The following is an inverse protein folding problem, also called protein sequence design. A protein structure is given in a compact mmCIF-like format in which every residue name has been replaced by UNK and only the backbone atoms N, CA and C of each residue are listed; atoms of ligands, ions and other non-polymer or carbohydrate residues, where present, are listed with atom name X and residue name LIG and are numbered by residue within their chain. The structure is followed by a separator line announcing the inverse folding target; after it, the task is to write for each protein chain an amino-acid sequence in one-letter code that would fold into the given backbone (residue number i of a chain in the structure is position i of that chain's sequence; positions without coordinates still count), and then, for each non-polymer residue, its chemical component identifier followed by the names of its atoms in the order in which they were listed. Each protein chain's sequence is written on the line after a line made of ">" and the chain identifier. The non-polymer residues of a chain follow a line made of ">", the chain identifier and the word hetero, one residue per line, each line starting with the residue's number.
data_IF_659171063761
#
_entry.id   IF_659171063761
#
_cell.length_a   1.000
_cell.length_b   1.000
_cell.length_c   1.000
_cell.angle_alpha   90.00
_cell.angle_beta   90.00
_cell.angle_gamma   90.00
#
_symmetry.space_group_name_H-M   'P 1'
#
loop_
_entity.id
_entity.type
_entity.pdbx_description
1 polymer ?
#
# COMPACT_ATOMS: atom_id res chain seq x y z
N UNK A 1 -52.52 34.64 -49.54
CA UNK A 1 -52.13 33.70 -49.14
C UNK A 1 -50.39 33.20 -48.41
N UNK A 2 -50.26 33.29 -47.31
CA UNK A 2 -48.87 33.07 -46.96
C UNK A 2 -48.01 31.42 -46.41
N UNK A 3 -47.32 31.47 -47.04
CA UNK A 3 -46.80 29.64 -47.09
C UNK A 3 -46.13 29.81 -45.84
N UNK A 4 -45.78 29.67 -44.63
CA UNK A 4 -44.92 29.65 -43.91
C UNK A 4 -44.85 27.80 -43.67
N UNK A 5 -43.31 27.99 -44.11
CA UNK A 5 -43.04 26.49 -44.35
C UNK A 5 -41.80 26.66 -42.32
N UNK A 6 -42.57 25.37 -41.45
CA UNK A 6 -41.91 25.19 -40.88
C UNK A 6 -40.45 24.41 -40.51
N UNK A 7 -39.26 24.93 -40.40
CA UNK A 7 -38.04 23.87 -40.00
C UNK A 7 -38.57 23.44 -39.10
N UNK A 8 -38.59 21.89 -38.75
CA UNK A 8 -38.15 21.23 -37.68
C UNK A 8 -37.32 20.74 -37.42
N UNK A 9 -36.23 21.58 -36.21
CA UNK A 9 -34.95 21.23 -36.17
C UNK A 9 -34.91 19.93 -34.97
N UNK A 10 -35.07 18.65 -35.13
CA UNK A 10 -34.95 17.91 -34.29
C UNK A 10 -33.65 17.39 -33.27
N UNK A 11 -33.82 18.34 -31.89
CA UNK A 11 -32.76 18.22 -31.25
C UNK A 11 -32.27 17.14 -30.15
N UNK A 12 -31.80 15.51 -30.41
CA UNK A 12 -30.94 14.33 -29.76
C UNK A 12 -30.51 15.32 -28.53
N UNK A 13 -31.12 15.43 -27.70
CA UNK A 13 -30.33 15.61 -26.44
C UNK A 13 -29.87 14.18 -25.79
N UNK A 14 -28.18 13.74 -25.98
CA UNK A 14 -28.39 12.59 -25.75
C UNK A 14 -28.25 12.98 -23.87
N UNK A 15 -28.72 12.54 -23.53
CA UNK A 15 -28.57 12.49 -21.47
C UNK A 15 -27.57 10.80 -21.19
N UNK A 16 -26.30 11.25 -21.21
CA UNK A 16 -25.59 10.13 -20.59
C UNK A 16 -26.61 9.57 -19.30
N UNK A 17 -26.78 8.63 -18.81
CA UNK A 17 -26.90 8.53 -17.53
C UNK A 17 -25.83 8.66 -16.92
N UNK A 18 -25.74 9.31 -15.52
CA UNK A 18 -24.93 9.52 -14.80
C UNK A 18 -25.10 8.21 -14.28
N UNK A 19 -24.07 7.32 -13.91
CA UNK A 19 -23.87 6.09 -13.10
C UNK A 19 -23.52 7.03 -12.08
N UNK A 20 -24.35 6.35 -11.22
CA UNK A 20 -23.22 7.01 -9.42
C UNK A 20 -22.64 6.34 -9.36
N UNK A 21 -21.41 6.40 -9.39
CA UNK A 21 -19.91 6.07 -8.88
C UNK A 21 -20.27 6.07 -7.67
N UNK A 22 -20.85 5.03 -7.08
CA UNK A 22 -20.13 4.58 -5.41
C UNK A 22 -19.37 4.51 -5.39
N UNK A 23 -18.46 5.43 -5.13
CA UNK A 23 -16.92 6.02 -4.86
C UNK A 23 -16.57 4.90 -3.43
N UNK A 24 -16.09 4.21 -3.48
CA UNK A 24 -15.67 3.46 -2.09
C UNK A 24 -14.36 4.12 -1.47
N UNK A 25 -14.89 5.17 -0.79
CA UNK A 25 -13.85 5.66 -0.12
C UNK A 25 -13.33 5.04 0.93
N UNK A 26 -12.16 4.09 1.20
CA UNK A 26 -12.27 3.68 2.71
C UNK A 26 -12.18 4.71 3.98
N UNK A 27 -12.83 3.89 4.69
CA UNK A 27 -13.72 5.00 5.93
C UNK A 27 -12.64 4.10 7.52
N UNK A 28 -11.89 3.09 7.09
CA UNK A 28 -11.30 2.84 8.54
C UNK A 28 -9.75 1.87 8.26
N UNK A 29 -8.70 1.87 9.37
CA UNK A 29 -7.88 0.99 9.51
C UNK A 29 -7.97 -0.19 9.51
N UNK A 30 -7.75 -1.15 9.02
CA UNK A 30 -7.38 -2.27 9.55
C UNK A 30 -6.44 -2.35 10.37
N UNK A 31 -6.62 -2.98 12.03
CA UNK A 31 -5.28 -3.20 13.02
C UNK A 31 -5.13 -4.47 12.74
N UNK A 32 -3.54 -3.77 12.49
CA UNK A 32 -2.27 -3.89 12.38
C UNK A 32 -2.08 -5.75 12.88
N UNK A 33 -2.78 -6.56 14.10
CA UNK A 33 -2.43 -7.78 13.99
C UNK A 33 -3.39 -8.61 13.02
N UNK A 34 -4.41 -8.34 12.44
CA UNK A 34 -5.17 -8.75 11.37
C UNK A 34 -4.74 -8.89 10.06
N UNK A 35 -3.40 -7.89 9.89
CA UNK A 35 -3.01 -7.18 8.40
C UNK A 35 -2.02 -8.43 8.06
N UNK A 36 -2.60 -9.22 6.76
CA UNK A 36 -1.35 -9.82 6.48
C UNK A 36 -0.87 -9.62 4.42
N UNK A 37 -0.21 -9.76 3.82
CA UNK A 37 0.05 -9.14 3.08
C UNK A 37 -0.34 -10.02 2.10
N UNK A 38 -1.23 -10.73 1.83
CA UNK A 38 -1.77 -11.29 0.53
C UNK A 38 -3.00 -11.40 0.89
N UNK A 39 -3.62 -10.88 1.85
CA UNK A 39 -5.04 -10.90 2.27
C UNK A 39 -5.80 -9.59 1.32
N UNK A 40 -5.45 -8.58 0.69
CA UNK A 40 -6.10 -7.19 0.06
C UNK A 40 -5.93 -7.25 -0.99
N UNK A 41 -6.04 -6.67 -2.15
CA UNK A 41 -6.50 -6.00 -3.24
C UNK A 41 -4.61 -6.52 -3.66
N UNK A 42 -4.17 -6.87 -4.93
CA UNK A 42 -2.81 -7.46 -5.56
C UNK A 42 -2.03 -5.97 -5.28
N UNK A 43 -0.67 -5.50 -4.64
CA UNK A 43 0.05 -5.26 -5.64
C UNK A 43 0.77 -5.52 -6.55
N UNK A 44 1.53 -4.88 -7.18
CA UNK A 44 2.22 -5.20 -8.48
C UNK A 44 3.53 -4.96 -7.71
N UNK A 45 4.90 -5.08 -7.83
CA UNK A 45 6.14 -5.09 -7.61
C UNK A 45 7.09 -5.14 -8.76
N UNK A 46 7.89 -4.20 -9.06
CA UNK A 46 8.74 -4.57 -10.46
C UNK A 46 10.02 -4.36 -9.84
N UNK A 47 11.16 -5.29 -9.65
CA UNK A 47 12.63 -4.75 -8.91
C UNK A 47 12.83 -4.98 -10.37
N UNK A 48 13.78 -3.13 -10.79
CA UNK A 48 14.14 -2.92 -11.82
C UNK A 48 15.23 -3.32 -12.09
N UNK A 49 16.09 -3.48 -10.92
CA UNK A 49 18.03 -3.80 -10.99
C UNK A 49 17.94 -5.23 -11.19
N UNK A 50 16.92 -6.42 -10.77
CA UNK A 50 16.67 -7.98 -10.74
C UNK A 50 15.93 -8.36 -11.73
N UNK A 51 15.18 -7.89 -12.20
CA UNK A 51 14.06 -8.38 -13.25
C UNK A 51 12.99 -8.63 -12.71
N UNK A 52 13.23 -8.83 -11.22
CA UNK A 52 12.04 -9.57 -10.86
C UNK A 52 10.42 -8.90 -10.18
N UNK A 53 9.12 -9.69 -10.57
CA UNK A 53 8.45 -9.07 -10.19
C UNK A 53 7.42 -10.09 -9.40
N UNK A 54 6.74 -9.00 -8.39
CA UNK A 54 6.00 -9.80 -7.63
C UNK A 54 4.78 -9.64 -7.54
N UNK A 55 3.80 -10.28 -7.95
CA UNK A 55 2.49 -10.20 -8.46
C UNK A 55 1.31 -11.31 -7.05
N UNK A 56 0.23 -11.08 -7.67
CA UNK A 56 -0.79 -12.07 -6.94
C UNK A 56 -0.68 -13.19 -7.37
N UNK A 57 0.16 -13.79 -8.30
CA UNK A 57 0.68 -15.52 -8.04
C UNK A 57 1.81 -16.08 -7.80
N UNK A 58 2.59 -15.19 -7.19
CA UNK A 58 3.48 -15.39 -6.38
C UNK A 58 3.78 -14.78 -4.95
N UNK A 59 2.52 -14.10 -4.44
CA UNK A 59 2.35 -13.45 -3.16
C UNK A 59 2.61 -14.84 -2.16
N UNK A 60 3.62 -14.61 -1.43
CA UNK A 60 3.83 -15.06 -0.06
C UNK A 60 5.02 -16.63 -0.54
N UNK A 61 5.35 -16.48 -1.44
CA UNK A 61 6.61 -17.35 -2.18
C UNK A 61 7.74 -16.69 -1.24
N UNK A 62 8.91 -17.78 -1.27
CA UNK A 62 9.92 -17.46 -0.64
C UNK A 62 10.89 -16.84 -2.20
N UNK A 63 11.59 -15.95 -1.99
CA UNK A 63 12.51 -14.78 -2.91
C UNK A 63 13.92 -14.64 -1.95
N UNK A 64 15.17 -14.99 -2.92
CA UNK A 64 16.00 -14.53 -2.50
C UNK A 64 16.27 -13.23 -2.24
N UNK A 65 16.79 -12.63 -1.04
CA UNK A 65 16.65 -11.22 -0.70
C UNK A 65 17.49 -10.33 -1.76
N UNK A 66 18.37 -11.10 -2.56
CA UNK A 66 19.11 -10.31 -3.76
C UNK A 66 18.00 -9.66 -4.72
N UNK A 67 16.77 -10.51 -4.71
CA UNK A 67 15.82 -9.96 -5.33
C UNK A 67 15.53 -8.22 -5.38
N UNK A 68 15.56 -7.78 -4.29
CA UNK A 68 15.25 -6.38 -3.49
C UNK A 68 16.13 -5.51 -2.91
N UNK A 69 17.55 -5.88 -3.09
CA UNK A 69 18.16 -4.98 -2.82
C UNK A 69 17.94 -3.20 -3.37
N UNK A 70 17.13 -3.17 -4.19
CA UNK A 70 17.21 -1.37 -4.35
C UNK A 70 15.63 -1.49 -4.03
N UNK A 71 14.68 -0.41 -4.06
CA UNK A 71 13.33 -0.16 -4.16
C UNK A 71 12.82 -0.72 -5.44
N UNK A 72 11.71 -1.50 -5.16
CA UNK A 72 10.35 -1.65 -6.20
C UNK A 72 9.80 -0.40 -6.54
N UNK A 73 9.43 -0.73 -8.15
CA UNK A 73 8.53 0.30 -8.80
C UNK A 73 7.52 -0.75 -8.13
N UNK A 74 6.39 0.19 -7.69
CA UNK A 74 4.93 0.06 -7.11
C UNK A 74 4.30 0.08 -8.71
N UNK A 75 2.48 -0.65 -8.64
CA UNK A 75 1.68 -0.43 -9.11
C UNK A 75 0.65 -0.68 -8.81
N UNK A 76 -0.33 0.05 -8.57
CA UNK A 76 -2.20 -0.45 -8.33
C UNK A 76 -3.09 -0.10 -9.22
N UNK A 77 -3.52 -0.73 -9.74
CA UNK A 77 -4.91 -0.37 -10.80
C UNK A 77 -5.89 0.27 -10.36
N UNK A 78 -6.33 -0.13 -9.18
CA UNK A 78 -7.47 0.19 -8.41
C UNK A 78 -7.38 1.24 -7.70
N UNK A 79 -6.60 2.79 -8.28
CA UNK A 79 -6.60 3.72 -7.85
C UNK A 79 -7.83 4.71 -7.96
N UNK A 80 -8.22 5.81 -6.92
CA UNK A 80 -9.33 6.66 -7.22
C UNK A 80 -8.78 8.28 -7.50
N UNK A 81 -9.26 8.77 -8.31
CA UNK A 81 -8.94 10.23 -8.91
C UNK A 81 -8.71 10.87 -7.69
N UNK A 82 -7.66 11.96 -7.64
CA UNK A 82 -7.38 12.70 -6.86
C UNK A 82 -7.20 12.61 -5.26
N UNK A 83 -6.80 11.08 -5.35
CA UNK A 83 -6.51 10.72 -3.87
C UNK A 83 -5.54 10.45 -3.52
N UNK A 84 -4.65 10.53 -2.32
CA UNK A 84 -3.22 10.07 -2.08
C UNK A 84 -3.17 8.82 -1.44
N UNK A 85 -2.03 8.33 -1.59
CA UNK A 85 -1.57 7.11 -0.73
C UNK A 85 0.10 6.73 0.13
N UNK A 86 -0.15 6.22 1.18
CA UNK A 86 0.82 5.81 2.11
C UNK A 86 1.65 3.96 1.97
N UNK A 87 2.80 4.33 1.68
CA UNK A 87 3.03 2.85 1.32
C UNK A 87 3.75 2.39 2.40
N UNK A 88 3.55 1.26 3.28
CA UNK A 88 4.64 0.80 4.63
C UNK A 88 4.83 -0.31 3.93
N UNK A 89 6.29 -0.39 4.02
CA UNK A 89 7.08 -1.84 4.32
C UNK A 89 7.56 -2.04 4.98
N UNK A 90 7.21 -3.57 5.77
CA UNK A 90 7.50 -4.27 6.83
C UNK A 90 8.13 -5.91 7.22
N UNK A 91 8.96 -6.13 7.86
CA UNK A 91 9.21 -7.62 7.80
C UNK A 91 8.23 -7.97 9.67
N UNK A 92 8.23 -9.13 9.05
CA UNK A 92 7.46 -9.64 10.34
C UNK A 92 8.48 -10.53 10.89
N UNK A 93 8.93 -10.15 12.23
CA UNK A 93 10.33 -11.22 12.90
C UNK A 93 9.51 -12.18 13.32
N UNK A 94 10.13 -13.30 13.27
CA UNK A 94 9.93 -14.28 13.57
C UNK A 94 10.76 -14.35 15.10
N UNK A 95 9.83 -15.04 16.23
CA UNK A 95 10.22 -14.98 17.64
C UNK A 95 9.67 -14.07 18.44
N UNK A 96 9.09 -13.31 17.75
CA UNK A 96 8.03 -12.08 19.13
C UNK A 96 6.61 -12.83 19.10
N UNK A 97 6.13 -11.97 20.04
CA UNK A 97 4.80 -13.51 21.12
C UNK A 97 3.83 -14.07 20.02
N UNK A 98 3.22 -14.82 19.96
CA UNK A 98 2.14 -15.26 19.27
C UNK A 98 0.98 -14.13 19.12
N UNK A 99 0.21 -14.15 18.02
CA UNK A 99 -1.47 -13.27 18.18
C UNK A 99 -2.40 -13.93 19.39
N UNK A 100 -2.20 -14.75 20.19
CA UNK A 100 -2.39 -15.35 21.15
C UNK A 100 -2.36 -14.40 22.65
N UNK A 101 -1.19 -14.00 22.96
CA UNK A 101 -0.55 -13.24 23.80
C UNK A 101 -0.74 -11.98 24.37
N UNK A 102 -2.18 -11.44 23.67
CA UNK A 102 -2.70 -9.87 23.73
C UNK A 102 -1.75 -8.41 23.45
N UNK A 103 -0.42 -8.97 22.86
CA UNK A 103 0.23 -7.61 22.59
C UNK A 103 0.44 -7.04 21.50
N UNK A 104 0.21 -5.56 21.23
CA UNK A 104 0.32 -4.90 20.15
C UNK A 104 1.21 -5.48 19.19
N UNK A 105 0.61 -5.98 17.83
CA UNK A 105 1.80 -6.43 16.67
C UNK A 105 2.41 -5.57 16.04
N UNK A 106 3.73 -5.33 16.44
CA UNK A 106 5.01 -5.15 16.04
C UNK A 106 6.07 -5.51 14.97
N UNK A 107 6.29 -4.70 14.37
CA UNK A 107 6.73 -4.74 12.84
C UNK A 107 8.15 -4.62 12.89
N UNK A 108 9.59 -4.80 12.11
CA UNK A 108 10.16 -3.70 12.00
C UNK A 108 10.20 -3.19 10.65
N UNK A 109 10.59 -1.82 10.20
CA UNK A 109 10.01 -0.98 9.44
C UNK A 109 11.12 -0.90 8.68
N UNK A 110 10.85 -1.49 7.32
CA UNK A 110 12.12 -1.43 5.97
C UNK A 110 11.52 0.14 4.93
N UNK A 111 10.66 0.80 5.27
CA UNK A 111 9.96 1.53 3.99
C UNK A 111 9.19 2.34 4.39
N UNK A 112 8.71 3.54 4.11
CA UNK A 112 7.57 4.29 4.70
C UNK A 112 7.91 5.70 3.76
N UNK A 113 6.32 6.17 3.01
CA UNK A 113 6.53 6.61 1.68
C UNK A 113 5.19 7.34 1.95
N UNK A 114 5.04 8.33 2.43
CA UNK A 114 3.18 9.34 2.24
C UNK A 114 2.92 10.57 0.89
N UNK A 115 1.84 10.96 1.20
CA UNK A 115 1.35 11.41 -0.10
C UNK A 115 1.49 11.17 -1.30
N UNK A 116 1.94 10.08 -2.11
CA UNK A 116 1.77 9.63 -3.21
C UNK A 116 0.78 9.87 -3.92
N UNK A 117 0.77 10.46 -5.30
CA UNK A 117 0.10 11.06 -5.85
C UNK A 117 -0.63 9.11 -6.50
N UNK A 118 -2.06 9.05 -7.39
CA UNK A 118 -3.25 8.28 -7.48
C UNK A 118 -1.97 7.38 -8.81
N UNK A 119 -1.79 8.64 -9.27
CA UNK A 119 -1.20 8.53 -10.70
C UNK A 119 0.20 8.15 -11.15
N UNK A 120 1.23 8.25 -10.07
CA UNK A 120 2.37 8.00 -9.72
C UNK A 120 2.54 6.05 -9.58
N UNK A 121 1.16 5.58 -8.88
CA UNK A 121 0.67 4.36 -8.54
C UNK A 121 0.23 3.83 -10.01
N UNK A 122 -0.70 4.22 -10.35
CA UNK A 122 -1.16 4.33 -11.98
C UNK A 122 -0.24 3.98 -12.88
N UNK A 123 0.89 4.56 -12.75
CA UNK A 123 1.99 4.75 -13.82
C UNK A 123 3.70 3.71 -13.54
N UNK A 124 3.42 3.87 -12.41
CA UNK A 124 4.51 3.24 -11.90
C UNK A 124 5.50 4.24 -11.01
N UNK A 125 5.04 3.48 -9.15
CA UNK A 125 5.45 4.94 -8.51
C UNK A 125 6.82 3.81 -8.18
N UNK A 126 7.63 5.17 -8.25
CA UNK A 126 9.11 5.04 -7.82
C UNK A 126 9.37 5.70 -6.43
N UNK A 127 10.55 5.57 -5.66
CA UNK A 127 11.24 6.26 -4.02
C UNK A 127 10.99 7.72 -4.40
N UNK A 128 10.80 8.64 -5.29
CA UNK A 128 11.02 9.87 -5.61
C UNK A 128 9.31 10.10 -5.67
N UNK A 129 8.29 9.84 -5.80
CA UNK A 129 7.10 9.85 -6.19
C UNK A 129 5.91 9.92 -5.03
N UNK A 130 7.15 10.41 -3.89
CA UNK A 130 6.30 10.31 -2.39
C UNK A 130 7.18 11.11 -1.13
N UNK A 131 6.50 11.69 -0.58
CA UNK A 131 7.28 11.82 1.03
C UNK A 131 7.83 10.98 1.59
N UNK A 132 8.96 10.47 1.43
CA UNK A 132 10.01 9.75 2.41
C UNK A 132 9.83 10.23 3.52
N UNK A 133 9.20 9.22 4.48
CA UNK A 133 9.17 9.86 6.23
C UNK A 133 10.78 8.82 6.54
N UNK A 134 10.55 7.09 6.31
CA UNK A 134 12.00 6.42 6.67
C UNK A 134 12.41 5.44 5.00
N UNK A 135 13.88 5.84 4.47
CA UNK A 135 14.35 5.44 3.66
C UNK A 135 13.81 3.65 3.76
N UNK A 136 14.04 3.39 2.18
CA UNK A 136 14.06 2.07 2.07
C UNK A 136 15.67 1.21 2.59
N UNK A 137 15.22 0.43 3.21
CA UNK A 137 16.12 -0.84 3.95
C UNK A 137 15.86 -2.18 3.01
N UNK A 138 16.51 -2.55 2.27
CA UNK A 138 16.15 -3.97 1.71
C UNK A 138 16.41 -5.55 2.62
N UNK A 139 15.99 -6.04 2.35
CA UNK A 139 15.60 -7.30 3.05
C UNK A 139 17.14 -7.82 3.57
N UNK A 140 17.31 -8.34 4.84
CA UNK A 140 18.74 -9.27 5.45
C UNK A 140 18.57 -10.51 4.24
N UNK A 141 19.84 -10.96 4.64
CA UNK A 141 19.80 -12.55 4.81
C UNK A 141 19.34 -13.21 5.44
N UNK A 142 19.01 -14.36 5.82
CA UNK A 142 18.73 -15.16 6.76
C UNK A 142 19.72 -15.42 8.05
N UNK A 143 19.47 -14.94 9.30
CA UNK A 143 20.36 -14.37 10.30
C UNK A 143 21.35 -16.45 9.98
N UNK A 144 22.23 -16.17 9.77
CA UNK A 144 23.33 -17.83 10.15
C UNK A 144 23.47 -18.10 11.66
N UNK A 145 22.62 -17.02 12.46
CA UNK A 145 22.70 -17.47 13.96
C UNK A 145 21.70 -17.49 14.60
N UNK A 146 20.76 -17.89 13.47
CA UNK A 146 19.03 -18.29 14.11
C UNK A 146 19.22 -19.60 14.80
N UNK A 147 20.00 -19.66 15.40
CA UNK A 147 20.19 -20.96 16.04
C UNK A 147 18.77 -20.86 17.60
N UNK A 148 18.01 -20.11 17.38
CA UNK A 148 16.75 -19.46 17.65
C UNK A 148 15.75 -19.30 16.94
N UNK A 149 15.75 -19.41 15.77
CA UNK A 149 14.70 -18.49 14.91
C UNK A 149 14.14 -20.72 14.69
N UNK A 150 12.74 -20.62 14.50
CA UNK A 150 11.78 -21.92 14.12
C UNK A 150 11.74 -22.32 13.07
N UNK A 151 13.31 -21.86 11.85
CA UNK A 151 12.95 -22.23 10.89
C UNK A 151 12.23 -21.94 9.56
N UNK A 152 11.48 -20.70 9.88
CA UNK A 152 10.34 -20.19 9.38
C UNK A 152 11.21 -18.79 8.76
N UNK A 153 10.86 -18.41 7.32
CA UNK A 153 11.35 -17.66 6.57
C UNK A 153 10.75 -16.34 7.58
N UNK A 154 11.36 -15.41 7.36
CA UNK A 154 11.60 -14.07 7.52
C UNK A 154 9.89 -13.16 6.77
N UNK A 155 8.66 -12.60 7.43
CA UNK A 155 8.00 -12.79 6.42
C UNK A 155 8.08 -10.98 5.68
N UNK A 156 8.28 -10.53 4.70
CA UNK A 156 8.20 -9.09 4.25
C UNK A 156 6.72 -8.91 3.83
N UNK A 157 5.90 -7.52 4.17
CA UNK A 157 4.86 -7.17 3.60
C UNK A 157 4.67 -6.01 2.92
N UNK A 158 4.22 -5.23 1.70
CA UNK A 158 3.96 -4.27 1.76
C UNK A 158 2.57 -4.03 1.32
N UNK A 159 2.26 -2.71 2.39
CA UNK A 159 0.53 -2.50 2.68
C UNK A 159 0.74 -0.88 1.72
N UNK A 160 -1.08 -0.63 1.22
CA UNK A 160 -0.76 0.82 0.70
C UNK A 160 -2.38 0.82 1.40
N UNK A 161 -2.22 2.33 1.76
CA UNK A 161 -2.79 2.88 2.47
C UNK A 161 -3.29 4.09 1.57
N UNK A 162 -4.42 4.12 2.03
CA UNK A 162 -5.41 5.68 1.73
C UNK A 162 -5.59 6.84 2.14
N UNK A 163 -5.18 8.18 1.82
CA UNK A 163 -5.45 9.20 2.28
C UNK A 163 -6.88 10.39 2.35
N UNK A 164 -7.43 9.92 3.25
CA UNK A 164 -8.70 10.46 3.37
C UNK A 164 -9.05 11.60 3.03
N UNK A 165 -8.15 12.53 3.54
CA UNK A 165 -8.01 13.99 3.87
C UNK A 165 -6.97 15.06 3.22
N UNK A 166 -6.66 14.47 2.41
CA UNK A 166 -5.68 15.15 1.46
C UNK A 166 -4.02 14.53 2.15
N UNK A 167 -3.05 15.67 1.50
CA UNK A 167 -1.60 15.69 2.43
C UNK A 167 -1.71 14.76 3.81
N UNK A 168 -0.83 14.17 4.26
CA UNK A 168 -0.31 13.89 5.78
C UNK A 168 0.95 14.68 5.71
N UNK A 169 1.47 14.95 7.25
CA UNK A 169 2.23 15.16 7.40
C UNK A 169 2.97 14.26 9.07
N UNK A 170 2.99 12.98 9.24
CA UNK A 170 3.28 12.28 10.24
C UNK A 170 4.74 12.89 11.12
N UNK A 171 4.79 12.31 11.54
CA UNK A 171 6.41 12.39 13.09
C UNK A 171 7.06 11.00 12.44
N UNK A 172 8.25 11.25 12.02
CA UNK A 172 9.19 10.44 11.89
C UNK A 172 9.02 9.49 13.18
N UNK A 173 9.22 8.05 12.61
CA UNK A 173 8.77 6.71 14.09
C UNK A 173 10.47 7.06 14.51
N UNK A 174 10.54 6.81 15.54
CA UNK A 174 12.00 7.00 16.61
C UNK A 174 12.98 5.66 16.10
N UNK A 175 12.21 4.72 16.11
CA UNK A 175 13.17 3.29 15.23
C UNK A 175 12.42 2.88 14.84
N UNK A 176 13.27 2.08 13.75
CA UNK A 176 12.55 0.88 12.75
C UNK A 176 11.89 -0.43 13.65
N UNK A 177 12.61 -0.58 14.76
CA UNK A 177 12.49 -1.96 15.53
C UNK A 177 11.33 -1.56 16.30
N UNK A 178 10.56 -2.71 16.35
CA UNK A 178 9.45 -2.54 17.13
C UNK A 178 8.15 -1.76 16.88
N UNK A 179 7.98 -1.24 15.19
CA UNK A 179 7.11 -0.19 15.11
C UNK A 179 5.91 -0.90 15.04
N UNK A 180 5.14 0.38 15.81
CA UNK A 180 3.54 0.20 16.07
C UNK A 180 2.87 0.81 14.93
N UNK A 181 2.43 0.45 13.91
CA UNK A 181 1.56 0.92 12.68
C UNK A 181 0.82 1.37 13.04
N UNK A 182 -0.81 0.75 14.03
CA UNK A 182 -1.20 1.22 14.58
C UNK A 182 -1.67 2.54 15.38
N UNK A 183 -0.54 2.53 16.26
CA UNK A 183 -0.37 3.73 17.12
C UNK A 183 0.50 4.83 16.00
N UNK A 184 1.38 4.21 14.98
CA UNK A 184 1.69 5.48 14.17
C UNK A 184 0.62 6.14 13.40
N UNK A 185 -0.24 5.43 12.79
CA UNK A 185 -1.69 5.57 12.38
C UNK A 185 -2.41 6.69 13.42
N UNK A 186 -2.34 6.54 14.77
CA UNK A 186 -2.89 7.32 15.34
C UNK A 186 -2.85 8.41 15.56
N UNK A 187 -1.75 8.76 15.49
CA UNK A 187 -0.54 9.85 14.98
C UNK A 187 -1.19 10.59 14.59
N UNK A 188 -1.63 10.39 13.15
CA UNK A 188 -2.29 10.96 12.20
C UNK A 188 -3.64 11.98 12.07
N UNK A 189 -3.04 13.44 11.84
CA UNK A 189 -4.43 14.29 12.02
C UNK A 189 -4.81 14.87 10.64
N UNK A 190 -6.24 14.97 10.69
CA UNK A 190 -7.50 14.19 11.59
C UNK A 190 -7.11 13.13 11.95
N UNK A 191 -7.85 12.38 12.82
CA UNK A 191 -8.43 11.26 12.99
C UNK A 191 -9.06 10.47 11.94
N UNK A 192 -8.22 9.50 11.40
CA UNK A 192 -8.80 8.42 10.66
C UNK A 192 -8.29 9.05 8.84
N UNK A 193 -7.49 10.07 8.82
CA UNK A 193 -7.17 10.36 7.52
C UNK A 193 -6.00 9.34 6.84
N UNK A 194 -5.55 7.98 7.63
CA UNK A 194 -5.28 7.33 6.76
C UNK A 194 -6.15 5.95 7.10
N UNK A 195 -6.62 5.24 6.38
CA UNK A 195 -7.50 3.74 6.08
C UNK A 195 -6.52 3.06 4.72
N UNK A 196 -7.17 1.81 5.08
CA UNK A 196 -6.61 0.57 4.55
C UNK A 196 -6.33 -0.65 5.59
N UNK A 197 -5.65 -1.33 4.90
CA UNK A 197 -4.44 -1.51 3.93
C UNK A 197 -5.67 -1.64 2.46
N UNK A 198 -5.77 -0.66 1.60
CA UNK A 198 -6.50 -1.15 0.34
C UNK A 198 -5.59 -1.40 -0.64
N UNK A 199 -4.65 -1.67 -0.42
CA UNK A 199 -3.98 -3.02 -1.41
C UNK A 199 -2.98 -3.75 -0.64
N UNK A 200 -2.07 -4.28 -0.74
CA UNK A 200 -0.62 -5.54 -0.23
C UNK A 200 -0.38 -6.40 -1.18
N UNK A 201 1.19 -6.69 -0.78
CA UNK A 201 1.74 -7.68 -1.31
C UNK A 201 2.57 -8.53 -0.17
N UNK A 202 3.22 -9.46 -0.35
CA UNK A 202 4.49 -10.01 0.48
C UNK A 202 5.02 -11.27 -0.22
N UNK A 203 6.03 -11.88 0.44
CA UNK A 203 6.95 -12.72 0.36
C UNK A 203 7.50 -13.19 1.52
N UNK A 204 8.29 -14.15 1.46
CA UNK A 204 9.45 -14.84 2.85
C UNK A 204 10.93 -14.95 2.05
N UNK A 205 11.76 -14.57 2.87
CA UNK A 205 13.15 -14.55 2.65
C UNK A 205 13.95 -15.90 3.91
#
# INVERSE_FOLDING_TARGET
>A
MVRCVLLFTVLVGMALPLMPSVRAICTASVSADRVAACAFNPLLLLVERSGWVLSKQNCGETIGPEAFTVPPVLYYDYTEPDHLYTVVFVAKESGHPDPFDGGERRFYLQWLVVNIPESSLAHGMTYMDGDTIVDYLSPGPRSANADEDDGHPTRYGFYLYEQVYGAIYPPTPSTREYFNLDGWISTIYPEAAVCGPVASIGFGV
#
